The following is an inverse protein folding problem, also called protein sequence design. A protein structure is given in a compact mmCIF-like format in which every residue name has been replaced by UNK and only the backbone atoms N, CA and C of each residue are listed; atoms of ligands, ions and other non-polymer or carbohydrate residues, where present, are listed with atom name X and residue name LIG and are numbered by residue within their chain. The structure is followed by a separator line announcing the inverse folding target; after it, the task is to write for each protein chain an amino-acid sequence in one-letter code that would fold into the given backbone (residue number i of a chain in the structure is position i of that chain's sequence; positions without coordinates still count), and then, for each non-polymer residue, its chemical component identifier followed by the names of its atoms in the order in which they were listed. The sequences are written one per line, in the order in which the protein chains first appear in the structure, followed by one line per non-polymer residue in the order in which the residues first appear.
data_IF_092806471185
#
_entry.id   IF_092806471185
#
_cell.length_a   1.000
_cell.length_b   1.000
_cell.length_c   1.000
_cell.angle_alpha   90.00
_cell.angle_beta   90.00
_cell.angle_gamma   90.00
#
_symmetry.space_group_name_H-M   'P 1'
#
loop_
_entity.id
_entity.type
_entity.pdbx_description
1 polymer ?
#
# COMPACT_ATOMS: atom_id res chain seq x y z
N UNK A 1 19.55 20.08 5.64
CA UNK A 1 18.22 18.98 5.29
C UNK A 1 17.96 19.87 3.84
N UNK A 2 17.98 18.93 2.41
CA UNK A 2 18.01 19.32 1.14
C UNK A 2 16.99 19.90 0.73
N UNK A 3 16.01 19.24 1.29
CA UNK A 3 14.49 19.76 0.79
C UNK A 3 13.60 20.86 1.93
N UNK A 4 14.75 21.41 2.99
CA UNK A 4 13.85 22.13 3.99
C UNK A 4 13.32 23.63 3.31
N UNK A 5 14.49 23.84 3.13
CA UNK A 5 14.25 25.44 2.20
C UNK A 5 13.11 24.81 0.88
N UNK A 6 13.31 24.21 -0.08
CA UNK A 6 12.01 24.02 -1.13
C UNK A 6 10.62 24.17 -0.18
N UNK A 7 10.69 23.29 0.93
CA UNK A 7 9.48 23.45 1.14
C UNK A 7 9.21 24.94 2.44
N UNK A 8 10.27 25.25 3.09
CA UNK A 8 9.87 26.69 3.75
C UNK A 8 9.76 27.74 2.94
N UNK A 9 9.85 27.83 1.23
CA UNK A 9 9.23 28.66 0.33
C UNK A 9 8.10 28.15 0.18
N UNK A 10 7.40 27.40 0.38
CA UNK A 10 6.29 26.70 -0.17
C UNK A 10 6.34 26.50 -1.39
N UNK A 11 7.69 26.06 -2.25
CA UNK A 11 7.52 25.55 -3.32
C UNK A 11 7.98 24.18 -4.00
N UNK A 12 7.84 23.34 -3.02
CA UNK A 12 7.47 21.69 -3.01
C UNK A 12 6.64 21.06 -2.61
N UNK A 13 6.30 20.56 -3.54
CA UNK A 13 4.53 19.70 -3.55
C UNK A 13 5.03 18.14 -3.00
N UNK A 14 6.07 17.43 -3.49
CA UNK A 14 5.91 16.11 -3.35
C UNK A 14 7.73 15.63 -3.58
N UNK A 15 8.12 14.81 -3.34
CA UNK A 15 9.37 13.80 -3.85
C UNK A 15 9.16 12.68 -3.91
N UNK A 16 9.32 12.19 -4.81
CA UNK A 16 9.08 10.24 -5.05
C UNK A 16 10.11 10.02 -5.74
N UNK A 17 10.35 8.47 -5.11
CA UNK A 17 11.39 8.08 -5.11
C UNK A 17 10.99 6.55 -6.00
N UNK A 18 11.49 5.21 -6.14
CA UNK A 18 10.87 4.75 -7.37
C UNK A 18 10.06 3.67 -5.73
N UNK A 19 9.77 3.51 -4.66
CA UNK A 19 9.30 2.97 -3.99
C UNK A 19 8.84 3.92 -2.21
N UNK A 20 9.38 5.14 -2.73
CA UNK A 20 8.98 6.06 -1.27
C UNK A 20 8.73 7.44 -2.08
N UNK A 21 7.79 7.77 -0.92
CA UNK A 21 7.17 9.45 -0.91
C UNK A 21 7.33 10.17 -0.16
N UNK A 22 7.77 11.29 -0.27
CA UNK A 22 7.63 12.77 0.18
C UNK A 22 6.30 14.01 -0.18
N UNK A 23 5.85 13.79 1.06
CA UNK A 23 4.66 15.00 0.55
C UNK A 23 4.90 16.30 1.45
N UNK A 24 5.25 17.77 0.78
CA UNK A 24 5.04 18.71 2.04
C UNK A 24 3.95 19.17 2.42
N UNK A 25 2.82 18.96 2.27
CA UNK A 25 1.10 19.18 3.05
C UNK A 25 1.52 18.72 4.25
N UNK A 26 1.81 19.26 5.22
CA UNK A 26 2.17 18.74 6.36
C UNK A 26 0.79 18.05 7.42
N UNK A 27 -0.78 17.76 6.36
CA UNK A 27 -1.87 16.94 6.68
C UNK A 27 -1.40 15.33 5.90
N UNK A 28 -0.66 15.45 5.54
CA UNK A 28 -0.29 14.25 4.50
C UNK A 28 0.71 13.81 4.91
N UNK A 29 1.75 14.57 6.44
CA UNK A 29 3.16 13.62 6.48
C UNK A 29 3.05 12.53 7.43
N UNK A 30 2.14 12.24 7.62
CA UNK A 30 1.37 10.47 7.88
C UNK A 30 1.95 9.58 6.69
N UNK A 31 1.87 10.06 5.60
CA UNK A 31 1.96 9.03 4.39
C UNK A 31 3.70 9.02 3.83
N UNK A 32 4.72 10.06 4.74
CA UNK A 32 5.98 10.48 4.61
C UNK A 32 6.69 9.31 4.41
N UNK A 33 7.52 8.00 3.51
CA UNK A 33 7.51 7.53 3.48
C UNK A 33 9.60 7.78 3.32
N UNK A 34 9.53 8.11 2.68
CA UNK A 34 11.16 9.08 1.89
C UNK A 34 11.36 10.04 3.57
N UNK A 35 12.54 9.52 3.72
CA UNK A 35 13.24 10.32 5.17
C UNK A 35 14.85 10.84 4.68
N UNK A 36 15.15 10.42 3.60
CA UNK A 36 16.70 11.00 3.22
C UNK A 36 17.06 10.43 1.79
N UNK A 37 18.36 11.22 0.74
CA UNK A 37 18.20 10.93 -0.14
C UNK A 37 19.37 9.79 -0.10
N UNK A 38 19.82 8.81 -1.30
CA UNK A 38 20.33 7.84 -1.03
C UNK A 38 21.10 8.17 -2.22
N UNK A 39 22.49 8.42 -2.23
CA UNK A 39 23.63 8.69 -3.59
C UNK A 39 22.95 7.90 -4.33
N UNK A 40 22.80 7.99 -5.83
CA UNK A 40 22.79 7.10 -6.96
C UNK A 40 21.72 6.77 -7.49
N UNK A 41 20.75 6.78 -6.69
CA UNK A 41 18.87 6.64 -6.62
C UNK A 41 18.68 8.27 -7.45
N UNK A 42 17.54 7.67 -8.21
CA UNK A 42 16.84 9.22 -8.98
C UNK A 42 15.71 9.30 -8.20
N UNK A 43 15.22 10.83 -8.07
CA UNK A 43 14.21 11.63 -7.39
C UNK A 43 13.28 12.02 -8.56
N UNK A 44 12.26 12.35 -8.65
CA UNK A 44 11.15 13.29 -9.01
C UNK A 44 10.60 14.33 -8.04
N UNK A 45 10.67 15.17 -8.02
CA UNK A 45 10.12 16.64 -7.04
C UNK A 45 9.21 17.22 -8.45
N UNK A 46 8.30 17.59 -7.60
CA UNK A 46 7.21 18.20 -8.34
C UNK A 46 6.96 19.75 -7.04
N UNK A 47 6.84 20.59 -7.92
CA UNK A 47 6.97 22.03 -7.69
C UNK A 47 6.02 22.30 -7.95
N UNK A 48 5.49 23.57 -7.17
CA UNK A 48 4.34 24.23 -7.67
C UNK A 48 4.09 25.66 -8.20
N UNK A 49 5.33 26.06 -9.02
CA UNK A 49 5.85 26.67 -9.87
C UNK A 49 6.87 26.45 -10.57
N UNK A 50 6.82 26.85 -11.79
CA UNK A 50 8.02 26.62 -13.17
C UNK A 50 9.60 27.33 -12.32
N UNK A 51 9.46 27.93 -11.93
CA UNK A 51 10.87 28.32 -11.07
C UNK A 51 12.14 27.60 -10.84
N UNK A 52 13.09 27.88 -11.14
CA UNK A 52 14.08 27.17 -11.16
C UNK A 52 14.60 26.96 -9.80
N UNK A 53 15.25 26.25 -9.32
CA UNK A 53 15.94 26.05 -7.55
C UNK A 53 16.98 25.34 -7.55
N UNK A 54 18.03 25.51 -7.05
CA UNK A 54 19.34 25.01 -6.66
C UNK A 54 19.34 24.16 -5.52
N UNK A 55 19.59 22.70 -5.36
CA UNK A 55 19.43 21.64 -4.36
C UNK A 55 20.85 21.80 -4.42
N UNK A 56 21.21 22.85 -2.88
CA UNK A 56 22.96 22.31 -2.73
C UNK A 56 21.95 20.98 -1.24
N UNK A 57 22.91 20.06 -1.88
CA UNK A 57 23.57 18.83 -1.52
C UNK A 57 24.78 19.01 -0.31
N UNK A 58 24.82 18.75 0.86
CA UNK A 58 25.83 18.72 1.96
C UNK A 58 26.49 18.40 1.21
N UNK A 59 28.20 18.38 1.44
CA UNK A 59 29.53 17.49 1.19
C UNK A 59 28.97 16.25 2.34
N UNK A 60 29.62 14.92 1.67
CA UNK A 60 29.56 14.19 2.16
C UNK A 60 30.63 14.42 3.07
N UNK A 61 30.84 15.02 4.46
CA UNK A 61 32.35 14.99 5.15
C UNK A 61 32.17 12.91 6.03
N UNK A 62 32.71 12.67 5.18
CA UNK A 62 32.74 11.47 5.62
C UNK A 62 32.79 11.21 6.92
N UNK A 63 31.50 10.51 7.89
CA UNK A 63 30.87 10.08 8.70
C UNK A 63 30.89 9.05 8.55
N UNK A 64 31.70 8.49 9.52
CA UNK A 64 31.15 7.22 10.34
C UNK A 64 29.61 6.90 10.50
N UNK A 65 29.55 5.71 10.18
CA UNK A 65 27.93 5.34 10.37
C UNK A 65 27.49 5.42 11.94
N UNK A 66 26.21 5.84 12.03
CA UNK A 66 25.45 5.92 12.94
C UNK A 66 24.79 4.71 12.67
N UNK A 67 25.04 3.90 13.54
CA UNK A 67 24.79 2.46 13.87
C UNK A 67 23.06 3.17 14.22
N UNK A 68 21.91 3.31 13.42
CA UNK A 68 20.28 2.67 14.26
C UNK A 68 20.12 2.32 14.61
N UNK A 69 20.62 1.68 16.00
CA UNK A 69 20.37 0.90 17.20
C UNK A 69 18.60 0.63 16.88
N UNK A 70 17.90 -0.78 16.84
CA UNK A 70 16.71 -0.59 17.44
C UNK A 70 15.40 -0.50 16.89
N UNK A 71 15.03 -1.05 15.66
CA UNK A 71 13.97 -1.42 14.90
C UNK A 71 14.17 -2.91 14.86
N UNK A 72 13.53 -3.44 15.68
CA UNK A 72 12.89 -4.82 15.55
C UNK A 72 12.71 -4.88 14.30
N UNK A 73 13.93 -5.84 12.58
CA UNK A 73 12.94 -6.03 11.46
C UNK A 73 12.04 -6.96 11.63
N UNK A 74 11.12 -6.62 11.46
CA UNK A 74 9.71 -7.43 11.42
C UNK A 74 9.74 -8.36 10.16
N UNK A 75 9.08 -9.80 9.79
CA UNK A 75 9.22 -10.27 8.90
C UNK A 75 8.78 -9.92 7.55
N UNK A 76 7.81 -8.56 7.80
CA UNK A 76 7.11 -8.06 7.15
C UNK A 76 7.98 -7.21 6.25
N UNK A 77 9.21 -6.45 7.12
CA UNK A 77 10.08 -5.83 6.59
C UNK A 77 11.12 -6.78 5.73
N UNK A 78 11.10 -7.67 5.96
CA UNK A 78 11.99 -8.39 4.42
C UNK A 78 11.23 -8.86 3.47
N UNK A 79 9.70 -9.29 3.77
CA UNK A 79 9.03 -9.43 2.98
C UNK A 79 8.86 -8.25 1.91
N UNK A 80 8.66 -6.88 2.05
CA UNK A 80 8.34 -6.15 1.55
C UNK A 80 9.64 -5.46 0.88
N UNK A 81 11.02 -5.31 1.55
CA UNK A 81 12.47 -5.75 0.84
C UNK A 81 12.47 -6.34 -0.50
N UNK A 82 11.95 -7.55 -0.46
CA UNK A 82 11.69 -8.83 -1.70
C UNK A 82 11.14 -8.15 -2.36
N UNK A 83 9.90 -7.41 -2.52
CA UNK A 83 9.03 -7.58 -3.10
C UNK A 83 9.19 -6.24 -3.86
N UNK A 84 9.98 -5.69 -2.95
CA UNK A 84 10.41 -3.91 -3.91
C UNK A 84 11.52 -4.29 -4.58
N UNK A 85 12.27 -5.44 -5.15
CA UNK A 85 13.28 -5.79 -5.88
C UNK A 85 12.42 -6.56 -7.28
N UNK A 86 11.42 -6.79 -7.19
CA UNK A 86 10.24 -7.29 -7.94
C UNK A 86 9.52 -6.25 -8.77
N UNK A 87 9.90 -5.26 -8.20
CA UNK A 87 8.82 -4.22 -8.65
C UNK A 87 9.79 -3.89 -10.83
N UNK A 88 8.32 -3.95 -11.56
CA UNK A 88 8.33 -3.52 -12.83
C UNK A 88 8.28 -1.81 -12.65
N UNK A 89 9.71 -1.45 -12.89
CA UNK A 89 9.36 -0.15 -12.89
C UNK A 89 9.62 0.60 -14.22
N UNK A 90 9.03 2.15 -14.45
CA UNK A 90 9.40 2.69 -15.99
C UNK A 90 9.76 4.10 -15.47
N UNK A 91 10.78 4.99 -16.73
CA UNK A 91 10.92 6.12 -16.42
C UNK A 91 10.23 7.28 -16.51
N UNK A 92 9.22 6.84 -16.60
CA UNK A 92 8.29 8.03 -16.15
C UNK A 92 7.79 8.25 -14.85
N UNK A 93 7.02 9.39 -14.55
CA UNK A 93 6.54 9.92 -13.35
C UNK A 93 5.80 8.73 -12.86
N UNK A 94 5.66 7.95 -11.29
CA UNK A 94 4.77 7.27 -10.97
C UNK A 94 3.77 7.45 -10.16
N UNK A 95 2.59 6.94 -10.53
CA UNK A 95 1.56 7.33 -9.86
C UNK A 95 1.41 7.15 -8.54
N UNK A 96 0.56 7.95 -7.47
CA UNK A 96 0.31 8.23 -5.64
C UNK A 96 -0.93 7.34 -5.53
N UNK A 97 -0.69 6.44 -4.70
CA UNK A 97 -2.24 6.25 -4.39
C UNK A 97 -2.34 6.32 -2.91
N UNK A 98 -3.06 7.10 -2.18
CA UNK A 98 -3.22 7.53 -0.77
C UNK A 98 -4.52 7.05 -0.89
N UNK A 99 -4.74 5.62 0.48
CA UNK A 99 -5.70 5.01 0.20
C UNK A 99 -5.63 4.60 1.96
N UNK A 100 -7.25 4.32 2.05
CA UNK A 100 -7.83 3.66 3.44
C UNK A 100 -8.29 1.94 3.51
N UNK A 101 -7.63 0.91 3.48
CA UNK A 101 -7.67 -0.32 3.06
C UNK A 101 -8.45 -0.82 5.01
N UNK A 102 -9.50 -1.67 4.59
CA UNK A 102 -10.64 -2.22 5.27
C UNK A 102 -10.82 -3.86 4.83
N UNK A 103 -11.50 -4.22 5.72
CA UNK A 103 -11.93 -5.90 5.11
C UNK A 103 -12.75 -5.84 6.19
N UNK A 104 -13.40 -7.34 5.96
CA UNK A 104 -13.84 -8.33 6.84
C UNK A 104 -13.40 -8.48 8.22
N UNK A 105 -11.90 -8.60 8.31
CA UNK A 105 -11.12 -8.90 9.50
C UNK A 105 -10.32 -7.90 10.08
N UNK A 106 -9.85 -7.48 10.89
CA UNK A 106 -8.58 -6.50 11.22
C UNK A 106 -7.32 -6.88 10.66
N UNK A 107 -7.28 -6.12 9.93
CA UNK A 107 -5.79 -5.76 9.04
C UNK A 107 -5.20 -5.59 10.00
N UNK A 108 -3.50 -6.28 10.31
CA UNK A 108 -2.54 -6.05 10.99
C UNK A 108 -1.82 -4.37 10.25
N UNK A 109 -1.34 -4.06 11.21
CA UNK A 109 -0.53 -2.91 11.05
C UNK A 109 0.80 -3.51 10.37
N UNK A 110 1.25 -2.71 8.91
CA UNK A 110 2.71 -3.00 8.53
C UNK A 110 2.02 -4.67 7.43
N UNK A 111 0.71 -4.94 7.42
CA UNK A 111 0.40 -5.46 6.16
C UNK A 111 0.57 -4.99 4.53
N UNK A 112 1.54 -5.50 3.91
CA UNK A 112 1.67 -5.14 2.67
C UNK A 112 0.90 -5.24 1.66
N UNK A 113 0.26 -3.69 1.32
CA UNK A 113 -0.73 -3.88 0.06
C UNK A 113 0.27 -3.74 -1.95
N UNK A 114 0.00 -4.53 -2.63
CA UNK A 114 0.47 -4.64 -3.86
C UNK A 114 -0.47 -4.21 -4.85
N UNK A 115 0.16 -3.28 -5.98
CA UNK A 115 -0.63 -3.00 -7.07
C UNK A 115 -0.09 -3.54 -8.57
N UNK A 116 -0.65 -3.73 -9.08
CA UNK A 116 -0.71 -4.67 -10.21
C UNK A 116 -1.18 -4.28 -11.79
N UNK A 117 -0.78 -4.66 -12.73
CA UNK A 117 -1.12 -4.70 -14.20
C UNK A 117 -1.09 -5.70 -14.38
N UNK A 118 -2.00 -6.56 -14.75
CA UNK A 118 -2.02 -7.95 -14.92
C UNK A 118 -1.37 -8.90 -13.42
N UNK A 119 -0.18 -9.40 -13.93
CA UNK A 119 0.66 -10.20 -13.06
C UNK A 119 1.69 -9.35 -12.58
N UNK A 120 2.10 -8.12 -13.18
CA UNK A 120 3.38 -7.63 -12.84
C UNK A 120 2.79 -6.67 -11.50
N UNK A 121 3.84 -6.80 -10.44
CA UNK A 121 3.92 -5.82 -9.37
C UNK A 121 4.55 -4.52 -9.95
N UNK A 122 3.50 -3.78 -9.72
CA UNK A 122 3.66 -2.19 -9.98
C UNK A 122 3.95 -1.44 -8.80
N UNK A 123 3.61 -1.83 -7.69
CA UNK A 123 4.05 -0.60 -6.66
C UNK A 123 3.27 -1.55 -5.62
N UNK A 124 4.27 -1.73 -4.62
CA UNK A 124 4.17 -2.19 -3.03
C UNK A 124 4.49 -1.25 -1.69
N UNK A 125 3.78 -1.14 -0.64
CA UNK A 125 3.81 -0.42 0.56
C UNK A 125 3.92 -1.36 1.89
N UNK A 126 4.07 -1.17 3.18
CA UNK A 126 3.28 -1.61 4.02
C UNK A 126 2.40 -0.51 4.57
N UNK A 127 0.66 -1.00 5.27
CA UNK A 127 0.30 -0.67 6.03
C UNK A 127 0.51 0.11 7.10
N UNK A 128 0.08 1.62 7.39
CA UNK A 128 0.56 2.32 8.80
C UNK A 128 -0.90 2.23 9.07
N UNK A 129 -0.82 1.97 10.58
CA UNK A 129 -2.04 2.91 11.53
C UNK A 129 -2.27 4.43 11.74
N UNK A 130 -3.12 4.95 11.13
CA UNK A 130 -3.77 6.00 11.71
C UNK A 130 -5.26 6.74 12.44
N UNK A 131 -4.88 6.94 13.32
CA UNK A 131 -5.90 6.46 14.55
C UNK A 131 -6.58 5.50 14.42
N UNK A 132 -8.20 5.18 13.91
CA UNK A 132 -8.61 3.63 14.14
C UNK A 132 -8.90 3.18 12.21
N UNK A 133 -7.64 3.71 11.66
CA UNK A 133 -7.82 3.29 10.14
C UNK A 133 -6.55 2.70 9.71
N UNK A 134 -6.41 1.61 9.05
CA UNK A 134 -5.23 0.98 8.13
C UNK A 134 -4.83 1.95 6.68
N UNK A 135 -3.86 2.47 6.99
CA UNK A 135 -3.67 3.52 5.63
C UNK A 135 -2.39 2.74 5.01
N UNK A 136 -2.47 3.64 3.64
CA UNK A 136 -1.28 3.16 2.72
C UNK A 136 -0.77 4.15 1.61
N UNK A 137 0.07 4.73 1.28
CA UNK A 137 0.80 5.75 0.71
C UNK A 137 1.32 4.76 -0.69
N UNK A 138 1.08 4.43 -1.71
CA UNK A 138 1.27 3.21 -2.38
C UNK A 138 2.55 3.94 -3.83
N UNK A 139 3.42 3.90 -4.18
CA UNK A 139 4.35 4.56 -5.39
C UNK A 139 3.81 3.57 -6.57
N UNK A 140 2.53 3.64 -7.55
CA UNK A 140 3.16 2.85 -8.45
C UNK A 140 2.84 3.10 -9.44
N UNK A 141 3.68 2.52 -10.36
CA UNK A 141 4.45 2.53 -11.45
C UNK A 141 3.82 2.26 -12.91
N UNK A 142 2.55 3.12 -13.37
CA UNK A 142 2.02 3.50 -14.37
C UNK A 142 2.48 3.65 -15.20
N UNK A 143 2.68 3.06 -16.83
CA UNK A 143 3.23 4.01 -18.16
C UNK A 143 1.73 4.95 -18.46
N UNK A 144 0.81 4.73 -19.40
CA UNK A 144 -0.27 4.81 -19.85
C UNK A 144 -1.81 4.68 -19.34
N UNK A 145 -3.06 5.28 -19.33
CA UNK A 145 -3.60 4.80 -18.45
C UNK A 145 -3.79 2.61 -18.68
N UNK A 146 -3.96 2.89 -17.53
CA UNK A 146 -3.62 1.34 -17.12
C UNK A 146 -4.54 0.96 -15.63
N UNK A 147 -5.59 0.04 -15.90
CA UNK A 147 -5.79 -0.30 -15.15
C UNK A 147 -5.64 -1.43 -13.68
N UNK A 148 -4.83 -0.65 -12.58
CA UNK A 148 -4.47 -1.35 -11.49
C UNK A 148 -5.06 -2.20 -10.49
N UNK A 149 -4.87 -2.99 -10.34
CA UNK A 149 -5.48 -3.96 -9.48
C UNK A 149 -4.84 -4.08 -8.19
N UNK A 150 -5.43 -4.51 -7.02
CA UNK A 150 -4.71 -4.37 -6.06
C UNK A 150 -4.98 -5.22 -5.17
N UNK A 151 -3.68 -6.14 -4.29
CA UNK A 151 -3.76 -7.01 -3.41
C UNK A 151 -2.79 -6.82 -2.03
N UNK A 152 -3.69 -7.50 -0.98
CA UNK A 152 -3.57 -7.35 0.42
C UNK A 152 -2.52 -8.74 0.91
N UNK A 153 -1.05 -8.33 1.19
CA UNK A 153 -0.50 -10.04 1.39
C UNK A 153 -0.55 -10.15 2.64
N UNK A 154 -1.69 -11.23 3.57
CA UNK A 154 -2.01 -11.96 4.25
C UNK A 154 -0.15 -12.10 4.72
N UNK A 155 0.03 -11.84 5.69
CA UNK A 155 1.21 -12.64 6.90
C UNK A 155 0.87 -14.14 6.83
N UNK A 156 -0.49 -14.62 8.07
CA UNK A 156 -0.37 -15.71 8.46
C UNK A 156 -0.62 -16.70 7.30
N UNK A 157 -1.25 -16.49 6.26
CA UNK A 157 -1.16 -17.67 5.21
C UNK A 157 -0.45 -17.65 3.91
N UNK A 158 0.25 -16.25 3.79
CA UNK A 158 1.60 -16.12 3.14
C UNK A 158 1.11 -15.88 1.97
N UNK A 159 -0.28 -15.78 1.62
CA UNK A 159 -0.95 -15.39 0.08
C UNK A 159 -1.57 -14.30 0.15
N UNK A 160 -1.85 -13.86 -1.19
CA UNK A 160 -2.06 -12.88 -1.82
C UNK A 160 -3.64 -12.50 -1.39
N UNK A 161 -4.28 -11.93 -0.96
CA UNK A 161 -6.21 -11.27 -0.83
C UNK A 161 -6.26 -10.35 -1.80
N UNK A 162 -7.75 -10.58 -2.75
CA UNK A 162 -7.66 -9.83 -3.48
C UNK A 162 -8.03 -8.29 -2.77
N UNK A 163 -8.16 -6.81 -3.26
CA UNK A 163 -9.08 -6.43 -2.87
C UNK A 163 -10.56 -5.68 -4.27
N UNK A 164 -11.27 -5.49 -3.91
CA UNK A 164 -12.46 -5.25 -4.46
C UNK A 164 -12.19 -4.13 -5.55
N UNK A 165 -11.48 -2.85 -5.43
CA UNK A 165 -11.40 -1.74 -6.20
C UNK A 165 -10.16 -2.08 -7.12
N UNK A 166 -10.93 -1.71 -7.83
CA UNK A 166 -9.39 -1.14 -9.41
C UNK A 166 -9.94 0.32 -9.78
N UNK A 167 -8.78 0.60 -10.51
CA UNK A 167 -8.62 2.12 -10.50
C UNK A 167 -7.73 2.40 -11.53
N UNK A 168 -8.35 3.35 -12.78
CA UNK A 168 -7.38 3.59 -14.08
C UNK A 168 -6.65 4.51 -13.45
N UNK A 169 -4.93 4.31 -13.63
CA UNK A 169 -3.81 5.49 -13.51
C UNK A 169 -3.42 5.60 -14.69
N UNK A 170 -2.67 6.71 -14.76
CA UNK A 170 -2.00 7.48 -15.57
C UNK A 170 -0.71 8.21 -14.96
N UNK A 171 0.58 7.97 -15.50
CA UNK A 171 1.90 8.72 -15.42
C UNK A 171 1.62 9.68 -14.30
N UNK A 172 2.10 10.11 -13.26
CA UNK A 172 1.47 11.36 -12.20
C UNK A 172 0.91 11.57 -11.96
N UNK A 173 -0.37 10.56 -11.69
CA UNK A 173 -1.63 10.84 -11.21
C UNK A 173 -1.60 10.62 -9.56
N UNK A 174 -2.89 10.98 -9.32
CA UNK A 174 -2.42 11.03 -7.52
C UNK A 174 -3.88 11.15 -7.11
N UNK A 175 -4.45 9.32 -6.62
CA UNK A 175 -5.26 9.10 -6.67
C UNK A 175 -5.31 9.12 -4.64
N UNK A 176 -6.89 10.08 -4.32
CA UNK A 176 -6.90 10.14 -2.78
C UNK A 176 -6.36 11.44 -2.63
N UNK A 177 -6.85 12.13 -1.51
CA UNK A 177 -6.60 13.19 -0.58
C UNK A 177 -6.52 13.55 0.59
N UNK A 178 -5.93 14.35 1.24
CA UNK A 178 -5.70 14.10 2.70
C UNK A 178 -7.30 14.23 3.70
N UNK A 179 -8.01 14.74 2.81
CA UNK A 179 -9.70 14.87 3.12
C UNK A 179 -10.57 14.24 2.71
N UNK A 180 -10.24 13.08 1.66
CA UNK A 180 -10.78 11.84 1.13
C UNK A 180 -9.77 10.89 0.28
N UNK A 181 -9.67 9.97 1.19
CA UNK A 181 -8.38 9.00 0.94
C UNK A 181 -9.05 8.00 0.13
N UNK A 182 -8.72 7.19 -1.20
CA UNK A 182 -9.00 6.27 -1.99
C UNK A 182 -9.44 4.77 -0.79
N UNK A 183 -10.67 3.85 -1.55
CA UNK A 183 -10.93 3.18 -0.50
C UNK A 183 -10.48 1.77 -1.03
N UNK A 184 -9.59 0.96 -0.49
CA UNK A 184 -9.60 -0.40 -0.72
C UNK A 184 -10.06 -1.34 0.18
N UNK A 185 -10.74 -2.38 -0.44
CA UNK A 185 -11.83 -3.27 0.54
C UNK A 185 -11.29 -4.37 0.50
N UNK A 186 -10.66 -4.96 1.15
CA UNK A 186 -9.97 -6.55 1.23
C UNK A 186 -11.41 -7.58 0.79
N UNK A 187 -11.25 -8.06 -0.38
CA UNK A 187 -12.65 -9.09 -0.41
C UNK A 187 -12.46 -9.93 0.68
N UNK A 188 -13.62 -10.54 1.14
CA UNK A 188 -13.94 -11.24 2.33
C UNK A 188 -13.27 -12.63 2.00
N UNK A 189 -12.05 -13.22 1.69
CA UNK A 189 -11.51 -14.78 1.31
C UNK A 189 -12.82 -15.30 2.20
N UNK A 190 -13.98 -16.18 0.71
CA UNK A 190 -14.90 -16.72 1.40
C UNK A 190 -14.37 -17.91 1.50
N UNK A 191 -14.66 -17.93 2.80
CA UNK A 191 -14.59 -19.48 4.10
C UNK A 191 -16.61 -19.77 3.51
N UNK A 192 -16.80 -19.20 2.35
CA UNK A 192 -18.00 -19.81 1.48
C UNK A 192 -17.30 -20.77 0.51
N UNK A 193 -16.41 -20.69 0.01
CA UNK A 193 -15.89 -21.91 -0.86
C UNK A 193 -16.08 -23.37 -0.83
N UNK A 194 -16.33 -23.56 0.59
CA UNK A 194 -16.83 -25.01 0.80
C UNK A 194 -17.70 -24.85 1.37
N UNK A 195 -18.61 -23.84 1.42
CA UNK A 195 -20.40 -23.98 1.84
C UNK A 195 -20.74 -24.18 0.26
N UNK A 196 -21.26 -25.19 0.30
CA UNK A 196 -22.54 -25.56 -1.02
C UNK A 196 -23.70 -25.75 -0.05
N UNK A 197 -24.53 -25.19 -0.43
CA UNK A 197 -26.48 -25.51 0.11
C UNK A 197 -26.75 -26.00 -1.04
N UNK A 198 -26.71 -27.16 -1.10
CA UNK A 198 -27.85 -27.92 -2.39
C UNK A 198 -28.97 -27.71 -2.11
N UNK A 199 -30.23 -27.07 -2.98
CA UNK A 199 -31.51 -26.92 -2.80
C UNK A 199 -32.33 -28.40 -2.94
N UNK A 200 -31.05 -29.43 -3.51
CA UNK A 200 -32.43 -30.65 -3.52
C UNK A 200 -32.24 -31.00 -2.20
N UNK A 201 -31.72 -31.32 -0.97
CA UNK A 201 -31.26 -32.01 -0.15
C UNK A 201 -31.07 -31.29 1.31
N UNK A 202 -31.26 -30.24 1.10
CA UNK A 202 -30.81 -29.31 2.58
C UNK A 202 -29.93 -29.86 3.07
N UNK A 203 -28.27 -30.80 2.34
CA UNK A 203 -27.50 -30.76 3.17
C UNK A 203 -26.19 -29.51 2.94
N UNK A 204 -25.85 -29.50 4.04
CA UNK A 204 -24.72 -28.48 4.18
C UNK A 204 -23.00 -29.26 3.73
N UNK A 205 -22.81 -28.96 3.19
CA UNK A 205 -21.27 -29.83 2.98
C UNK A 205 -19.86 -28.97 3.04
N UNK A 206 -19.93 -28.91 4.37
CA UNK A 206 -18.37 -28.50 4.65
C UNK A 206 -17.16 -28.95 3.78
N UNK A 207 -16.31 -28.12 3.01
CA UNK A 207 -14.96 -29.03 2.60
C UNK A 207 -14.14 -29.44 4.15
N UNK A 208 -13.50 -30.53 3.89
CA UNK A 208 -12.78 -31.38 4.65
C UNK A 208 -11.53 -30.30 5.13
N UNK A 209 -11.14 -29.47 4.72
CA UNK A 209 -10.36 -28.39 5.37
C UNK A 209 -10.52 -27.04 5.89
N UNK A 210 -11.74 -27.39 5.87
CA UNK A 210 -12.21 -26.20 7.00
C UNK A 210 -12.05 -26.41 8.80
N UNK A 211 -11.19 -26.60 9.51
CA UNK A 211 -11.03 -26.76 10.69
C UNK A 211 -11.56 -25.64 11.47
N UNK A 212 -12.89 -25.71 11.36
CA UNK A 212 -14.20 -24.48 11.41
C UNK A 212 -14.50 -25.34 13.13
N UNK A 213 -14.36 -24.52 14.36
CA UNK A 213 -14.57 -25.16 15.68
C UNK A 213 -15.94 -23.85 15.85
N UNK A 214 -16.93 -24.20 14.23
CA UNK A 214 -18.40 -23.88 14.47
C UNK A 214 -19.51 -23.99 15.30
N UNK A 215 -20.16 -23.95 16.37
CA UNK A 215 -21.26 -24.17 17.04
C UNK A 215 -22.50 -24.17 15.67
N UNK A 216 -22.61 -25.44 14.81
CA UNK A 216 -23.65 -24.93 14.09
C UNK A 216 -25.03 -25.09 14.59
N UNK A 217 -25.75 -24.43 14.76
CA UNK A 217 -27.02 -24.23 15.32
C UNK A 217 -28.29 -24.58 14.68
N UNK A 218 -28.73 -25.87 14.89
CA UNK A 218 -29.77 -25.81 14.35
C UNK A 218 -31.14 -25.16 14.60
N UNK A 219 -32.09 -24.64 13.39
CA UNK A 219 -32.86 -23.92 13.67
C UNK A 219 -34.40 -24.33 12.96
N UNK A 220 -34.86 -24.35 13.82
CA UNK A 220 -36.13 -25.40 13.41
C UNK A 220 -37.32 -24.59 12.41
N UNK A 221 -37.01 -23.53 12.34
CA UNK A 221 -37.83 -22.56 11.46
C UNK A 221 -36.64 -21.51 10.64
N UNK A 222 -36.67 -22.03 9.26
CA UNK A 222 -36.10 -21.39 8.39
C UNK A 222 -36.67 -19.90 7.61
N UNK A 223 -37.49 -19.62 7.70
CA UNK A 223 -38.50 -18.73 7.94
C UNK A 223 -37.79 -17.38 8.12
N UNK A 224 -37.22 -17.39 9.74
CA UNK A 224 -36.57 -16.33 10.32
C UNK A 224 -35.34 -15.97 9.80
N UNK A 225 -34.78 -16.59 8.66
CA UNK A 225 -33.45 -15.54 8.75
C UNK A 225 -32.66 -14.86 7.65
#
# INVERSE_FOLDING_TARGET
DVIGALKSAGKLVQVISDTELYLADDNLSQFNTLSHFDPGKGYWLKMSDSASWDLNFPELVGGSGQNNRGVTKSNASAKLKQLQKQLVTYPSVPAIVLADVSGVADIPEGSLVGAFVGDELRGVQATRRVGDRNTVALVVHAKEKQTVQYRLWDTKSREWQNIIENHVLDSGDVLGMSTRLARLTVEANSLAKGLVLSQDDMRLVVAPELRLTHKLQRSVDLIHW
#
